data_IF_038918222235
#
_entry.id   IF_038918222235
#
_cell.length_a   1.000
_cell.length_b   1.000
_cell.length_c   1.000
_cell.angle_alpha   90.00
_cell.angle_beta   90.00
_cell.angle_gamma   90.00
#
_symmetry.space_group_name_H-M   'P 1'
#
loop_
_entity.id
_entity.type
_entity.pdbx_description
1 polymer ?
#
# COMPACT_ATOMS: atom_id res chain seq x y z
N UNK A 1 11.29 8.58 9.96
CA UNK A 1 10.14 8.15 11.05
C UNK A 1 10.14 6.81 11.02
N UNK A 2 10.65 5.45 11.02
CA UNK A 2 10.34 4.16 10.62
C UNK A 2 10.83 3.07 11.77
N UNK A 3 11.99 3.94 12.85
CA UNK A 3 12.00 3.50 13.89
C UNK A 3 11.49 3.02 15.41
N UNK A 4 10.84 4.09 15.48
CA UNK A 4 9.55 4.43 16.41
C UNK A 4 8.53 3.78 16.49
N UNK A 5 8.13 3.05 15.69
CA UNK A 5 6.74 1.94 15.90
C UNK A 5 7.29 0.51 16.68
N UNK A 6 8.34 0.09 16.64
CA UNK A 6 8.81 -1.36 17.35
C UNK A 6 8.35 -1.54 18.71
N UNK A 7 8.82 -0.59 19.18
CA UNK A 7 8.87 -0.48 20.98
C UNK A 7 7.00 -0.80 21.50
N UNK A 8 5.84 -0.54 20.93
CA UNK A 8 4.77 -0.74 21.18
C UNK A 8 4.14 -2.15 21.24
N UNK A 9 4.85 -3.01 20.49
CA UNK A 9 4.33 -4.01 20.29
C UNK A 9 4.76 -5.03 21.11
N UNK A 10 5.84 -5.17 21.95
CA UNK A 10 5.86 -6.20 22.88
C UNK A 10 5.19 -6.31 24.46
N UNK A 11 4.53 -4.94 24.51
CA UNK A 11 3.75 -4.99 25.99
C UNK A 11 2.61 -6.37 25.91
N UNK A 12 1.88 -7.03 25.00
CA UNK A 12 0.69 -7.83 24.81
C UNK A 12 0.89 -9.36 24.72
N UNK A 13 1.58 -9.66 25.81
CA UNK A 13 1.66 -11.11 25.74
C UNK A 13 0.67 -12.35 26.76
N UNK A 14 0.29 -11.86 27.53
CA UNK A 14 -1.06 -12.18 28.82
C UNK A 14 -2.16 -12.85 28.00
N UNK A 15 -2.75 -11.18 27.29
CA UNK A 15 -4.18 -10.83 26.96
C UNK A 15 -4.68 -11.93 25.76
N UNK A 16 -3.94 -12.06 24.77
CA UNK A 16 -3.40 -12.50 23.76
C UNK A 16 -4.10 -14.08 23.85
N UNK A 17 -3.65 -14.93 24.60
CA UNK A 17 -4.18 -16.34 24.94
C UNK A 17 -5.62 -16.61 25.23
N UNK A 18 -6.05 -15.65 25.54
CA UNK A 18 -6.98 -15.68 26.13
C UNK A 18 -8.52 -15.53 25.61
N UNK A 19 -7.91 -14.62 23.83
CA UNK A 19 -8.81 -13.63 23.18
C UNK A 19 -8.43 -15.11 21.71
N UNK A 20 -7.58 -16.06 21.85
CA UNK A 20 -7.51 -16.94 21.00
C UNK A 20 -8.34 -18.35 21.66
N UNK A 21 -8.59 -18.71 22.84
CA UNK A 21 -9.45 -19.23 23.57
C UNK A 21 -10.84 -19.31 23.31
N UNK A 22 -10.99 -17.77 23.20
CA UNK A 22 -12.66 -17.11 22.99
C UNK A 22 -12.97 -17.49 20.86
N UNK A 23 -11.80 -16.74 20.39
CA UNK A 23 -11.84 -17.14 19.04
C UNK A 23 -12.03 -18.73 18.38
N UNK A 24 -11.79 -19.63 18.90
CA UNK A 24 -11.39 -20.94 18.83
C UNK A 24 -13.26 -21.57 19.05
N UNK A 25 -14.12 -21.07 19.90
CA UNK A 25 -15.38 -21.17 20.33
C UNK A 25 -16.24 -20.77 19.85
N UNK A 26 -15.95 -19.42 19.00
CA UNK A 26 -17.19 -19.28 18.23
C UNK A 26 -17.17 -19.15 16.83
N UNK A 27 -16.25 -20.29 16.49
CA UNK A 27 -15.72 -21.03 14.87
C UNK A 27 -16.81 -20.20 13.64
N UNK A 28 -16.65 -19.03 13.07
CA UNK A 28 -17.52 -18.80 12.00
C UNK A 28 -17.50 -20.01 11.26
N UNK A 29 -18.72 -20.29 10.86
CA UNK A 29 -19.68 -21.55 9.63
C UNK A 29 -18.45 -20.56 8.54
N UNK A 30 -17.81 -20.69 7.57
CA UNK A 30 -16.86 -20.10 6.34
C UNK A 30 -18.07 -20.09 5.33
N UNK A 31 -18.47 -18.95 5.12
CA UNK A 31 -19.21 -18.14 4.02
C UNK A 31 -18.35 -18.11 2.96
N UNK A 32 -18.45 -18.67 2.19
CA UNK A 32 -17.68 -19.09 0.72
C UNK A 32 -17.66 -17.93 0.13
N UNK A 33 -16.54 -17.59 -0.06
CA UNK A 33 -15.96 -16.32 -0.69
C UNK A 33 -15.36 -16.80 -2.07
N UNK A 34 -15.65 -15.66 -3.08
CA UNK A 34 -15.16 -15.48 -4.18
C UNK A 34 -13.19 -15.72 -4.73
N UNK A 35 -12.85 -16.66 -5.15
CA UNK A 35 -11.26 -16.42 -5.97
C UNK A 35 -11.08 -15.52 -6.94
N UNK A 36 -10.42 -14.68 -7.15
CA UNK A 36 -9.84 -13.94 -8.12
C UNK A 36 -8.71 -14.12 -8.55
N UNK A 37 -7.96 -14.63 -9.44
CA UNK A 37 -6.84 -14.83 -9.81
C UNK A 37 -6.49 -13.76 -10.76
N UNK A 38 -5.51 -12.93 -10.87
CA UNK A 38 -4.96 -12.39 -11.30
C UNK A 38 -3.13 -12.24 -11.81
N UNK A 39 -2.36 -12.08 -13.38
CA UNK A 39 -1.24 -12.66 -13.55
C UNK A 39 -0.99 -11.35 -13.92
N UNK A 40 0.29 -10.52 -13.18
CA UNK A 40 0.97 -9.47 -13.24
C UNK A 40 2.36 -9.64 -13.71
N UNK A 41 2.26 -9.35 -14.99
CA UNK A 41 4.00 -9.34 -15.38
C UNK A 41 4.56 -7.56 -15.11
N UNK A 42 5.87 -7.64 -15.27
CA UNK A 42 6.46 -6.35 -15.10
C UNK A 42 7.14 -6.41 -15.96
N UNK A 43 7.00 -4.98 -16.87
CA UNK A 43 7.48 -4.64 -17.93
C UNK A 43 8.27 -2.96 -17.86
N UNK A 44 9.53 -2.91 -18.68
CA UNK A 44 10.29 -1.92 -18.17
C UNK A 44 9.50 -0.66 -19.16
N UNK A 45 9.39 0.16 -19.18
CA UNK A 45 8.39 1.15 -19.89
C UNK A 45 9.04 2.29 -19.81
N UNK A 46 8.93 3.42 -21.28
CA UNK A 46 9.99 4.79 -20.95
C UNK A 46 7.96 5.71 -20.43
N UNK A 47 8.29 6.22 -19.24
CA UNK A 47 7.00 6.95 -18.84
C UNK A 47 7.63 8.05 -18.82
N UNK A 48 6.76 9.04 -19.79
CA UNK A 48 6.80 10.43 -19.85
C UNK A 48 5.77 10.90 -18.56
N UNK A 49 6.43 11.62 -17.35
CA UNK A 49 5.95 12.00 -16.38
C UNK A 49 4.55 13.38 -16.63
N UNK A 50 5.39 14.16 -18.15
CA UNK A 50 4.71 15.55 -18.41
C UNK A 50 3.89 15.43 -20.03
N UNK A 51 3.13 14.68 -20.44
CA UNK A 51 3.01 14.46 -21.77
C UNK A 51 2.37 15.53 -23.15
N UNK A 52 2.35 16.33 -22.13
CA UNK A 52 2.08 18.03 -22.59
C UNK A 52 2.95 18.70 -22.78
N UNK A 53 4.12 18.28 -22.11
CA UNK A 53 5.41 19.44 -22.01
C UNK A 53 4.92 20.78 -21.36
N UNK A 54 3.85 20.68 -20.70
CA UNK A 54 3.15 22.02 -20.45
C UNK A 54 3.18 21.79 -18.51
N UNK A 55 3.30 22.85 -17.75
CA UNK A 55 2.82 22.73 -16.87
C UNK A 55 1.70 23.40 -17.12
N UNK A 56 0.53 22.34 -16.66
CA UNK A 56 -1.12 22.49 -16.36
C UNK A 56 -2.01 23.81 -15.82
N UNK A 57 -0.98 23.91 -15.03
CA UNK A 57 -1.42 24.77 -13.49
C UNK A 57 -1.23 26.13 -13.67
N UNK A 58 0.23 26.42 -14.93
CA UNK A 58 0.85 27.75 -14.82
C UNK A 58 -0.02 27.95 -16.76
N UNK A 59 -0.09 27.27 -17.04
CA UNK A 59 -0.29 27.47 -18.95
C UNK A 59 1.53 27.32 -19.53
N UNK A 60 2.45 27.38 -18.71
CA UNK A 60 3.60 27.55 -19.33
C UNK A 60 4.58 25.99 -19.41
N UNK A 61 5.42 26.44 -20.49
CA UNK A 61 6.44 25.45 -20.82
C UNK A 61 7.40 25.06 -19.94
N UNK A 62 7.19 23.73 -20.27
CA UNK A 62 8.24 22.74 -18.84
C UNK A 62 9.72 22.73 -19.01
N UNK A 63 9.86 23.08 -20.79
CA UNK A 63 11.13 23.30 -21.16
C UNK A 63 11.79 24.62 -20.91
N UNK A 64 10.90 26.13 -20.80
CA UNK A 64 11.38 26.85 -20.69
C UNK A 64 12.07 27.44 -19.54
N UNK A 65 12.86 26.76 -18.81
CA UNK A 65 13.67 26.75 -17.73
C UNK A 65 14.85 26.24 -18.40
N UNK A 66 15.47 25.86 -19.40
CA UNK A 66 16.44 25.26 -20.02
C UNK A 66 17.74 26.47 -20.38
N UNK A 67 17.50 27.27 -19.48
CA UNK A 67 19.12 28.25 -19.24
C UNK A 67 20.09 27.52 -18.89
N UNK A 68 20.62 26.65 -19.21
CA UNK A 68 21.98 26.22 -18.52
C UNK A 68 22.71 27.12 -19.65
#
# INVERSE_FOLDING_TARGET
MWCNLQKHLQSMMGSFWLLLLYIQMLSPMFVGGVTRVYYLGIHEVNWNYAPTGKNVLANQSIAHNLYV
#
